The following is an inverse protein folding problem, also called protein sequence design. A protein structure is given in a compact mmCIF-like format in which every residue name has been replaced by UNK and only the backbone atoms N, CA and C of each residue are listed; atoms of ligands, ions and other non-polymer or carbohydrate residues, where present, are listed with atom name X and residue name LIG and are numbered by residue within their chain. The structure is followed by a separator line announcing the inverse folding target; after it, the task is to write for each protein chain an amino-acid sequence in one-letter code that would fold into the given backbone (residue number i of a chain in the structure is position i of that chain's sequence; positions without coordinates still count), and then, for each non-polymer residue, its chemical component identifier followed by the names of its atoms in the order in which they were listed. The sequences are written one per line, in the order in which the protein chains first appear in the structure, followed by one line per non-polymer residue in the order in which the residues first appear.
data_IF_081347813166
#
_entry.id   IF_081347813166
#
_cell.length_a   1.000
_cell.length_b   1.000
_cell.length_c   1.000
_cell.angle_alpha   90.00
_cell.angle_beta   90.00
_cell.angle_gamma   90.00
#
_symmetry.space_group_name_H-M   'P 1'
#
loop_
_entity.id
_entity.type
_entity.pdbx_description
1 polymer ?
#
# COMPACT_ATOMS: atom_id res chain seq x y z
N UNK A 1 1.36 -2.28 35.49
CA UNK A 1 0.76 -3.57 34.51
C UNK A 1 0.34 -4.72 35.63
N UNK A 2 -0.69 -5.33 35.44
CA UNK A 2 -1.01 -6.61 35.91
C UNK A 2 -0.51 -7.74 34.71
N UNK A 3 -0.79 -8.57 35.34
CA UNK A 3 -0.74 -10.02 33.90
C UNK A 3 -1.88 -10.01 33.02
N UNK A 4 -3.00 -9.42 33.29
CA UNK A 4 -4.12 -9.06 32.48
C UNK A 4 -3.78 -8.13 31.61
N UNK A 5 -3.11 -6.96 31.80
CA UNK A 5 -2.72 -5.97 30.99
C UNK A 5 -1.67 -6.53 30.10
N UNK A 6 -0.90 -7.27 30.69
CA UNK A 6 0.18 -7.79 29.86
C UNK A 6 -0.48 -8.51 28.79
N UNK A 7 -1.08 -9.74 28.64
CA UNK A 7 -1.90 -10.33 27.82
C UNK A 7 -2.35 -9.65 27.00
N UNK A 8 -3.27 -8.50 27.23
CA UNK A 8 -4.01 -7.95 26.62
C UNK A 8 -3.03 -6.62 25.70
N UNK A 9 -1.96 -6.36 26.48
CA UNK A 9 -1.08 -5.45 25.28
C UNK A 9 -0.17 -6.62 23.95
N UNK A 10 0.13 -7.85 24.36
CA UNK A 10 0.33 -8.23 23.27
C UNK A 10 -0.66 -8.99 22.29
N UNK A 11 -1.40 -9.10 22.76
CA UNK A 11 -2.60 -9.44 21.75
C UNK A 11 -3.11 -8.13 20.83
N UNK A 12 -2.54 -6.65 21.63
CA UNK A 12 -2.67 -5.76 20.40
C UNK A 12 -1.49 -5.39 19.43
N UNK A 13 -0.19 -5.91 20.18
CA UNK A 13 0.71 -5.65 19.52
C UNK A 13 0.63 -6.90 18.62
N UNK A 14 0.22 -7.57 18.40
CA UNK A 14 0.09 -8.99 17.29
C UNK A 14 -0.80 -8.53 16.45
N UNK A 15 -2.20 -8.15 17.00
CA UNK A 15 -3.09 -7.65 15.83
C UNK A 15 -2.70 -6.54 14.95
N UNK A 16 -2.01 -5.38 15.30
CA UNK A 16 -0.73 -4.60 15.16
C UNK A 16 -0.27 -4.68 13.40
N UNK A 17 0.45 -5.75 14.09
CA UNK A 17 1.66 -6.61 13.53
C UNK A 17 1.09 -7.18 12.10
N UNK A 18 0.28 -8.09 12.44
CA UNK A 18 -0.85 -8.53 11.29
C UNK A 18 -1.95 -7.57 10.52
N UNK A 19 -2.14 -6.40 11.05
CA UNK A 19 -2.89 -5.13 10.00
C UNK A 19 -2.20 -4.50 9.42
N UNK A 20 -0.73 -4.34 9.86
CA UNK A 20 0.32 -3.76 8.97
C UNK A 20 0.96 -4.29 7.65
N UNK A 21 1.05 -5.86 8.32
CA UNK A 21 1.24 -7.03 6.95
C UNK A 21 0.02 -6.87 6.04
N UNK A 22 -1.31 -7.14 5.99
CA UNK A 22 -2.25 -6.83 5.78
C UNK A 22 -2.61 -5.71 4.47
N UNK A 23 -2.49 -4.31 4.83
CA UNK A 23 -2.41 -3.25 4.67
C UNK A 23 -1.17 -3.08 3.91
N UNK A 24 -0.09 -2.96 3.92
CA UNK A 24 1.19 -3.40 2.57
C UNK A 24 0.25 -4.47 1.69
N UNK A 25 0.32 -5.57 1.97
CA UNK A 25 0.05 -6.23 1.08
C UNK A 25 -0.97 -6.11 0.23
N UNK A 26 -1.92 -5.17 0.42
CA UNK A 26 -2.96 -4.88 0.12
C UNK A 26 -2.40 -3.68 -0.87
N UNK A 27 -1.54 -2.64 -0.66
CA UNK A 27 -1.09 -1.69 -1.05
C UNK A 27 -0.20 -1.96 -2.59
N UNK A 28 0.72 -2.91 -2.01
CA UNK A 28 1.69 -3.40 -3.00
C UNK A 28 0.23 -3.90 -4.57
N UNK A 29 -0.58 -4.99 -3.92
CA UNK A 29 -1.45 -5.51 -5.15
C UNK A 29 -2.15 -4.12 -5.76
N UNK A 30 -2.73 -3.66 -5.33
CA UNK A 30 -3.09 -1.75 -5.52
C UNK A 30 -2.15 -1.54 -6.32
N UNK A 31 -0.84 -1.55 -6.57
CA UNK A 31 -0.28 -0.85 -7.18
C UNK A 31 0.04 -1.91 -8.12
N UNK A 32 0.21 -2.75 -8.12
CA UNK A 32 0.86 -3.78 -9.20
C UNK A 32 -0.29 -3.28 -10.11
N UNK A 33 -1.63 -3.72 -9.82
CA UNK A 33 -2.90 -3.47 -10.33
C UNK A 33 -2.93 -2.80 -11.38
N UNK A 34 -2.80 -1.20 -10.52
CA UNK A 34 -2.94 -0.21 -11.42
C UNK A 34 -2.06 -0.04 -12.30
N UNK A 35 -0.19 -0.42 -12.31
CA UNK A 35 0.62 -0.30 -12.96
C UNK A 35 0.26 -1.70 -14.32
N UNK A 36 -0.66 -2.70 -14.12
CA UNK A 36 -0.96 -3.60 -15.25
C UNK A 36 -1.91 -2.72 -15.70
N UNK A 37 -2.74 -2.25 -15.25
CA UNK A 37 -4.02 -1.41 -15.82
C UNK A 37 -3.51 -0.26 -16.60
N UNK A 38 -2.75 0.31 -16.18
CA UNK A 38 -2.17 1.03 -17.01
C UNK A 38 -1.42 0.59 -18.79
N UNK A 39 -0.30 -0.17 -18.32
CA UNK A 39 0.00 -1.21 -19.39
C UNK A 39 -1.17 -1.37 -20.16
N UNK A 40 -2.12 -2.19 -20.52
CA UNK A 40 -3.30 -2.72 -20.66
C UNK A 40 -4.02 -1.38 -21.75
N UNK A 41 -3.74 0.15 -20.81
CA UNK A 41 -4.60 1.37 -21.55
C UNK A 41 -4.06 1.46 -22.51
N UNK A 42 -2.36 1.80 -21.98
CA UNK A 42 -1.24 1.98 -23.06
C UNK A 42 -1.54 1.24 -24.84
N UNK A 43 -1.83 0.04 -24.06
CA UNK A 43 -2.03 -0.75 -25.10
C UNK A 43 -2.99 -0.96 -26.22
N UNK A 44 -4.09 -0.25 -25.74
CA UNK A 44 -5.58 0.23 -26.30
C UNK A 44 -4.84 1.53 -27.27
N UNK A 45 -4.24 2.39 -26.91
CA UNK A 45 -3.91 3.60 -27.60
C UNK A 45 -4.32 4.74 -26.68
N UNK A 46 -4.56 4.45 -25.53
CA UNK A 46 -4.99 5.85 -24.84
C UNK A 46 -3.50 6.72 -24.33
N UNK A 47 -4.26 7.84 -24.24
CA UNK A 47 -2.64 8.77 -23.73
C UNK A 47 -3.06 8.75 -22.55
N UNK A 48 -1.42 9.53 -21.73
CA UNK A 48 -1.23 9.24 -20.73
C UNK A 48 -2.02 10.08 -19.47
N UNK A 49 -2.79 10.93 -20.37
CA UNK A 49 -3.48 11.69 -19.34
C UNK A 49 -4.85 11.51 -18.94
N UNK A 50 -5.76 10.21 -20.10
CA UNK A 50 -6.41 9.67 -19.81
C UNK A 50 -6.56 8.62 -19.21
N UNK A 51 -5.56 8.12 -18.87
CA UNK A 51 -4.74 6.90 -18.45
C UNK A 51 -4.94 7.11 -17.03
N UNK A 52 -4.41 8.71 -16.63
CA UNK A 52 -4.51 8.98 -15.22
C UNK A 52 -5.40 9.68 -14.82
N UNK A 53 -6.29 10.30 -15.51
CA UNK A 53 -8.17 10.31 -15.42
C UNK A 53 -8.68 8.44 -14.87
N UNK A 54 -8.26 7.75 -15.46
CA UNK A 54 -8.73 6.31 -14.90
C UNK A 54 -8.25 6.03 -13.80
N UNK A 55 -7.21 5.95 -13.24
CA UNK A 55 -6.13 4.80 -13.00
C UNK A 55 -5.82 5.58 -11.86
N UNK A 56 -5.94 6.82 -12.06
CA UNK A 56 -4.46 7.74 -11.03
C UNK A 56 -3.72 8.27 -11.46
N UNK A 57 -2.78 8.72 -10.56
CA UNK A 57 -0.83 9.32 -11.30
C UNK A 57 -0.47 8.06 -10.83
N UNK A 58 0.76 8.46 -11.30
CA UNK A 58 1.61 7.19 -11.30
C UNK A 58 2.31 7.99 -9.68
N UNK A 59 2.35 6.50 -8.75
CA UNK A 59 3.37 7.05 -7.54
C UNK A 59 4.67 7.28 -7.96
N UNK A 60 5.45 8.27 -7.21
CA UNK A 60 6.55 8.96 -7.56
C UNK A 60 7.42 7.67 -7.66
N UNK A 61 8.53 7.61 -8.61
CA UNK A 61 9.52 6.76 -8.58
C UNK A 61 10.45 6.90 -7.48
N UNK A 62 10.75 5.90 -6.69
CA UNK A 62 11.50 5.82 -4.77
C UNK A 62 10.99 5.68 -4.16
N UNK A 63 9.19 6.24 -4.22
CA UNK A 63 8.35 6.33 -2.76
C UNK A 63 7.79 4.56 -2.68
N UNK A 64 9.06 3.79 -2.50
CA UNK A 64 8.34 2.15 -1.84
C UNK A 64 7.46 2.90 -0.64
N UNK A 65 6.18 2.18 -0.66
CA UNK A 65 5.13 3.01 0.76
C UNK A 65 5.78 3.04 2.21
N UNK A 66 7.32 2.86 2.50
CA UNK A 66 7.59 2.18 3.65
C UNK A 66 9.37 3.17 3.55
N UNK A 67 9.14 3.92 3.26
CA UNK A 67 9.73 5.40 3.82
C UNK A 67 9.77 6.48 4.66
N UNK A 68 8.38 6.26 4.53
CA UNK A 68 7.84 7.75 5.20
C UNK A 68 7.85 7.79 6.74
N UNK A 69 7.92 6.53 7.47
CA UNK A 69 7.34 6.21 9.33
C UNK A 69 8.11 5.86 9.81
N UNK A 70 9.60 5.70 9.79
CA UNK A 70 10.58 5.49 10.68
C UNK A 70 12.37 6.74 10.30
N UNK A 71 11.70 7.92 10.23
CA UNK A 71 13.10 8.75 11.12
C UNK A 71 12.75 9.63 10.85
N UNK A 72 12.01 10.24 12.34
CA UNK A 72 11.94 11.71 12.64
C UNK A 72 11.46 11.71 14.35
#
# INVERSE_FOLDING_TARGET
MTDEEYEHYQAMQERNAVQQAELQAQLEKEQADKASARAKLAALGLTDDEITAMVGAEPPEGETAIGASVSA
#
